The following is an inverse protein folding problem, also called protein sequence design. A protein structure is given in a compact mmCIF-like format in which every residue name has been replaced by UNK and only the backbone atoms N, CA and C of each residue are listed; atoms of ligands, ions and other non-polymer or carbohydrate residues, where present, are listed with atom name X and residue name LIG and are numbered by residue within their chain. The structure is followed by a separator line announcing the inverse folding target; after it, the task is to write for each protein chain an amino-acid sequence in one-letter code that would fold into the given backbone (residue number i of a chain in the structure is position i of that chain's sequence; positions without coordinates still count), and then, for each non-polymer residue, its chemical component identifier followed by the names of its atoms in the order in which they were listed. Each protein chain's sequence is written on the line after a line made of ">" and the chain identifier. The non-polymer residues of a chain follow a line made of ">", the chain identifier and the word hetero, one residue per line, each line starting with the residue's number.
data_IF_740924871862
#
_entry.id   IF_740924871862
#
_cell.length_a   1.000
_cell.length_b   1.000
_cell.length_c   1.000
_cell.angle_alpha   90.00
_cell.angle_beta   90.00
_cell.angle_gamma   90.00
#
_symmetry.space_group_name_H-M   'P 1'
#
loop_
_entity.id
_entity.type
_entity.pdbx_description
1 polymer ?
#
# COMPACT_ATOMS: atom_id res chain seq x y z
N UNK A 1 -9.03 15.70 -31.22
CA UNK A 1 -8.65 16.73 -29.84
C UNK A 1 -7.77 16.02 -29.37
N UNK A 2 -6.85 17.08 -29.09
CA UNK A 2 -5.36 16.32 -28.34
C UNK A 2 -5.37 16.31 -26.98
N UNK A 3 -5.16 15.52 -25.88
CA UNK A 3 -5.41 15.52 -24.82
C UNK A 3 -4.71 16.45 -24.28
N UNK A 4 -5.05 17.72 -23.46
CA UNK A 4 -4.59 18.44 -22.89
C UNK A 4 -3.26 18.36 -22.00
N UNK A 5 -2.49 18.75 -22.41
CA UNK A 5 -1.47 18.34 -21.26
C UNK A 5 -1.33 18.96 -19.94
N UNK A 6 -1.75 17.94 -18.75
CA UNK A 6 -1.81 19.21 -17.62
C UNK A 6 -0.49 19.78 -16.79
N UNK A 7 -0.50 21.17 -17.19
CA UNK A 7 0.62 21.71 -16.58
C UNK A 7 0.89 21.85 -15.02
N UNK A 8 1.42 21.29 -14.87
CA UNK A 8 2.36 21.82 -13.79
C UNK A 8 2.44 19.97 -12.84
N UNK A 9 2.66 19.17 -13.32
CA UNK A 9 2.68 18.02 -12.65
C UNK A 9 4.15 17.86 -11.85
N UNK A 10 4.35 17.60 -10.73
CA UNK A 10 5.97 17.46 -10.32
C UNK A 10 6.17 16.02 -11.16
N UNK A 11 7.57 16.08 -11.64
CA UNK A 11 7.92 14.96 -12.19
C UNK A 11 8.76 13.95 -11.13
N UNK A 12 8.05 12.71 -11.56
CA UNK A 12 7.93 11.97 -10.51
C UNK A 12 10.10 11.76 -10.24
N UNK A 13 10.74 11.88 -10.95
CA UNK A 13 12.30 12.17 -11.13
C UNK A 13 12.40 13.33 -10.24
N UNK A 14 11.93 14.40 -10.33
CA UNK A 14 12.34 15.39 -9.20
C UNK A 14 12.14 15.18 -7.77
N UNK A 15 10.79 14.55 -7.26
CA UNK A 15 10.76 14.00 -6.35
C UNK A 15 11.22 13.68 -4.88
N UNK A 16 11.75 14.39 -3.96
CA UNK A 16 12.26 13.49 -2.77
C UNK A 16 12.08 12.52 -1.77
N UNK A 17 10.41 12.59 -2.00
CA UNK A 17 9.51 11.72 -1.33
C UNK A 17 8.29 11.11 -2.00
N UNK A 18 8.40 9.61 -1.98
CA UNK A 18 7.21 9.12 -2.78
C UNK A 18 6.49 8.05 -2.12
N UNK A 19 4.99 8.41 -2.50
CA UNK A 19 4.21 7.61 -1.40
C UNK A 19 3.72 6.62 -3.38
N UNK A 20 4.01 5.59 -2.74
CA UNK A 20 3.07 4.11 -3.53
C UNK A 20 2.04 3.27 -3.14
N UNK A 21 1.13 3.52 -3.44
CA UNK A 21 0.20 2.47 -2.77
C UNK A 21 0.24 1.52 -4.03
N UNK A 22 -0.29 0.83 -3.36
CA UNK A 22 -0.49 -0.68 -4.24
C UNK A 22 -1.98 -1.75 -4.11
N UNK A 23 -2.80 -1.58 -4.83
CA UNK A 23 -4.05 -2.39 -4.97
C UNK A 23 -4.04 -3.63 -4.62
N UNK A 24 -4.94 -4.60 -4.10
CA UNK A 24 -4.89 -6.14 -3.66
C UNK A 24 -5.00 -6.71 -5.20
N UNK A 25 -5.20 -6.33 -5.83
CA UNK A 25 -5.33 -6.88 -8.10
C UNK A 25 -4.07 -7.21 -8.50
N UNK A 26 -3.20 -6.14 -8.17
CA UNK A 26 -2.11 -6.22 -8.30
C UNK A 26 -1.21 -7.07 -7.80
N UNK A 27 -1.43 -7.37 -6.60
CA UNK A 27 -0.81 -7.85 -5.70
C UNK A 27 -0.79 -9.57 -5.32
N UNK A 28 -1.99 -9.82 -5.47
CA UNK A 28 -2.95 -11.30 -5.75
C UNK A 28 -3.30 -12.19 -6.72
N UNK A 29 -2.97 -12.79 -7.27
CA UNK A 29 -3.73 -13.39 -8.56
C UNK A 29 -5.06 -14.00 -8.06
N UNK A 30 -5.66 -13.48 -9.03
CA UNK A 30 -7.51 -13.93 -8.88
C UNK A 30 -7.80 -15.37 -8.54
N UNK A 31 -6.93 -15.71 -9.95
CA UNK A 31 -7.14 -17.56 -10.04
C UNK A 31 -6.56 -18.20 -8.84
N UNK A 32 -5.44 -18.12 -8.10
CA UNK A 32 -4.60 -19.01 -7.45
C UNK A 32 -4.79 -18.43 -5.87
N UNK A 33 -5.11 -17.04 -5.43
CA UNK A 33 -4.97 -16.29 -4.61
C UNK A 33 -3.20 -16.54 -3.98
N UNK A 34 -2.68 -16.75 -4.58
CA UNK A 34 -1.34 -16.66 -4.39
C UNK A 34 -0.66 -14.92 -4.60
N UNK A 35 0.64 -14.77 -4.14
CA UNK A 35 1.17 -13.41 -3.96
C UNK A 35 1.37 -13.44 -5.64
N UNK A 36 1.44 -12.25 -6.79
CA UNK A 36 1.93 -12.16 -7.88
C UNK A 36 3.45 -11.59 -8.09
N UNK A 37 4.71 -12.91 -7.48
CA UNK A 37 5.51 -12.76 -7.17
C UNK A 37 6.63 -11.70 -8.32
N UNK A 38 6.19 -12.34 -10.04
CA UNK A 38 6.98 -11.82 -10.89
C UNK A 38 6.09 -9.79 -11.01
N UNK A 39 5.55 -9.49 -10.63
CA UNK A 39 4.62 -8.10 -10.39
C UNK A 39 5.69 -7.85 -9.62
N UNK A 40 5.51 -8.28 -8.11
CA UNK A 40 6.09 -7.53 -7.35
C UNK A 40 7.95 -7.45 -7.21
N UNK A 41 8.55 -8.30 -7.57
CA UNK A 41 9.72 -7.88 -8.30
C UNK A 41 10.25 -7.03 -9.40
N UNK A 42 9.21 -7.19 -9.95
CA UNK A 42 9.11 -5.71 -10.95
C UNK A 42 8.99 -4.38 -10.47
N UNK A 43 7.98 -4.04 -9.44
CA UNK A 43 8.26 -3.34 -8.88
C UNK A 43 8.93 -2.88 -7.70
N UNK A 44 9.57 -3.80 -6.84
CA UNK A 44 11.27 -3.90 -6.51
C UNK A 44 12.56 -3.28 -7.16
N UNK A 45 12.42 -3.93 -8.40
CA UNK A 45 13.50 -2.77 -9.35
C UNK A 45 12.86 -1.31 -9.59
N UNK A 46 11.79 -0.95 -9.49
CA UNK A 46 11.40 0.08 -9.76
C UNK A 46 11.78 1.06 -8.46
N UNK A 47 11.36 0.81 -7.22
CA UNK A 47 11.72 1.11 -6.10
C UNK A 47 13.09 1.44 -5.72
N UNK A 48 14.41 0.31 -6.28
CA UNK A 48 15.46 -0.08 -6.57
C UNK A 48 16.14 1.63 -7.38
N UNK A 49 15.48 1.72 -8.38
CA UNK A 49 15.57 2.79 -9.37
C UNK A 49 15.34 3.99 -8.33
N UNK A 50 14.23 4.26 -7.70
CA UNK A 50 13.82 5.51 -7.01
C UNK A 50 14.76 5.55 -6.22
N UNK A 51 15.15 4.63 -5.08
CA UNK A 51 16.26 4.52 -4.10
C UNK A 51 17.45 4.95 -4.38
N UNK A 52 18.25 4.59 -5.67
CA UNK A 52 19.52 4.59 -6.46
C UNK A 52 19.45 6.23 -7.01
N UNK A 53 18.02 7.30 -6.93
CA UNK A 53 18.11 8.97 -6.82
C UNK A 53 18.22 9.26 -5.86
N UNK A 54 18.37 8.87 -4.77
CA UNK A 54 18.10 9.38 -3.59
C UNK A 54 16.78 10.09 -2.89
N UNK A 55 15.93 9.45 -3.77
CA UNK A 55 14.08 9.20 -3.23
C UNK A 55 14.15 8.41 -2.15
N UNK A 56 13.36 9.08 -0.69
CA UNK A 56 12.80 8.46 0.05
C UNK A 56 11.52 7.36 -0.69
N UNK A 57 11.58 6.32 -0.34
CA UNK A 57 10.14 5.67 -0.79
C UNK A 57 9.23 4.91 0.36
N UNK A 58 8.01 5.17 0.48
CA UNK A 58 6.82 4.93 1.27
C UNK A 58 5.88 3.62 0.52
N UNK A 59 5.57 2.75 1.04
CA UNK A 59 4.49 2.13 0.56
C UNK A 59 3.50 1.71 1.36
N UNK A 60 2.03 1.81 0.38
CA UNK A 60 1.18 1.62 0.91
C UNK A 60 0.96 0.42 0.51
N UNK A 61 0.20 -0.73 1.18
CA UNK A 61 0.14 -1.87 0.39
C UNK A 61 -1.45 -2.92 1.08
N UNK A 62 -1.96 -3.25 0.04
CA UNK A 62 -3.03 -3.97 0.25
C UNK A 62 -2.64 -5.49 0.15
N UNK A 63 -3.97 -6.65 0.58
CA UNK A 63 -4.17 -7.84 0.04
C UNK A 63 -3.78 -8.71 1.28
N UNK A 64 -3.60 -8.29 2.12
CA UNK A 64 -3.35 -9.08 3.20
C UNK A 64 -4.60 -10.27 3.80
N UNK A 65 -5.74 -9.43 3.42
CA UNK A 65 -7.27 -10.67 3.74
C UNK A 65 -7.53 -11.61 2.54
N UNK A 66 -6.97 -11.30 1.44
CA UNK A 66 -7.55 -11.95 -0.40
C UNK A 66 -6.20 -13.36 0.41
N UNK A 67 -4.92 -12.72 0.98
CA UNK A 67 -4.01 -13.86 1.29
C UNK A 67 -4.46 -14.81 2.26
N UNK A 68 -4.67 -14.32 3.73
CA UNK A 68 -4.87 -15.32 4.75
C UNK A 68 -7.13 -16.01 4.10
N UNK A 69 -7.31 -15.15 3.62
CA UNK A 69 -8.80 -16.09 3.45
C UNK A 69 -8.53 -17.20 2.53
N UNK A 70 -7.57 -17.45 1.67
CA UNK A 70 -7.00 -18.57 1.02
C UNK A 70 -6.38 -19.80 2.28
N UNK A 71 -5.26 -18.96 2.88
CA UNK A 71 -4.94 -19.81 4.01
C UNK A 71 -5.45 -20.51 4.71
N UNK A 72 -7.17 -19.65 5.30
CA UNK A 72 -7.69 -20.05 6.28
C UNK A 72 -9.26 -21.28 5.68
N UNK A 73 -8.48 -21.30 4.39
CA UNK A 73 -9.62 -22.02 3.31
C UNK A 73 -11.28 -21.31 3.32
N UNK A 74 -11.12 -19.68 3.75
CA UNK A 74 -12.67 -19.71 3.93
C UNK A 74 -13.19 -19.38 2.41
N UNK A 75 -14.59 -19.35 2.48
CA UNK A 75 -15.48 -19.34 1.39
C UNK A 75 -15.49 -18.38 0.12
N UNK A 76 -15.79 -18.20 -1.15
CA UNK A 76 -16.00 -17.10 -1.53
C UNK A 76 -17.22 -15.98 -0.79
N UNK A 77 -16.86 -15.04 -1.46
CA UNK A 77 -17.96 -13.75 -1.07
C UNK A 77 -17.65 -13.00 0.11
N UNK A 78 -18.90 -12.47 0.98
CA UNK A 78 -18.36 -11.39 1.84
C UNK A 78 -18.28 -12.21 3.10
N UNK A 79 -17.49 -11.84 3.76
CA UNK A 79 -16.55 -12.11 5.26
C UNK A 79 -17.69 -11.55 6.31
N UNK A 80 -18.04 -12.20 7.32
CA UNK A 80 -18.30 -11.33 8.48
C UNK A 80 -17.21 -10.51 8.86
N UNK A 81 -17.04 -9.52 9.73
CA UNK A 81 -16.53 -8.98 9.85
C UNK A 81 -15.07 -9.59 10.99
N UNK A 82 -15.61 -10.51 11.81
CA UNK A 82 -14.49 -11.61 12.51
C UNK A 82 -13.84 -12.05 11.62
N UNK A 83 -14.31 -12.69 10.20
CA UNK A 83 -13.78 -13.55 9.63
C UNK A 83 -12.61 -12.80 8.48
N UNK A 84 -12.77 -11.27 8.47
CA UNK A 84 -11.90 -10.60 7.36
C UNK A 84 -10.89 -10.43 7.90
N UNK A 85 -11.02 -10.07 10.20
CA UNK A 85 -9.96 -9.85 10.70
C UNK A 85 -9.31 -10.86 11.06
N UNK A 86 -9.56 -11.82 11.20
CA UNK A 86 -8.87 -13.16 11.16
C UNK A 86 -8.31 -13.44 9.90
N UNK A 87 -8.72 -13.01 8.53
CA UNK A 87 -7.91 -13.16 7.23
C UNK A 87 -6.75 -12.32 7.23
N UNK A 88 -7.26 -11.05 7.40
CA UNK A 88 -6.04 -10.25 7.62
C UNK A 88 -4.83 -10.75 8.25
N UNK A 89 -5.13 -10.91 9.51
CA UNK A 89 -4.17 -11.39 10.87
C UNK A 89 -3.71 -12.58 10.08
N UNK A 90 -3.95 -13.52 9.49
CA UNK A 90 -3.21 -14.32 8.88
C UNK A 90 -2.13 -14.03 7.31
N UNK A 91 -2.73 -13.67 6.60
CA UNK A 91 -1.97 -12.79 5.67
C UNK A 91 -1.23 -11.19 5.20
N UNK A 92 -1.33 -10.85 6.65
CA UNK A 92 -0.12 -10.10 6.79
C UNK A 92 1.26 -10.42 7.09
N UNK A 93 1.23 -11.42 7.70
CA UNK A 93 2.20 -11.76 8.10
C UNK A 93 3.28 -12.23 6.39
N UNK A 94 1.99 -13.32 5.73
CA UNK A 94 2.97 -13.42 4.11
C UNK A 94 3.02 -12.42 3.67
N UNK A 95 2.19 -11.41 3.48
CA UNK A 95 1.95 -9.67 2.73
C UNK A 95 3.81 -8.88 3.37
N UNK A 96 3.63 -9.19 4.44
CA UNK A 96 4.83 -8.19 5.26
C UNK A 96 6.20 -9.15 4.56
N UNK A 97 6.14 -10.94 4.63
CA UNK A 97 7.06 -11.38 4.28
C UNK A 97 7.53 -11.24 2.91
N UNK A 98 6.80 -11.18 1.80
CA UNK A 98 6.54 -10.51 0.43
C UNK A 98 7.32 -9.73 0.58
N UNK A 99 7.04 -8.76 0.65
CA UNK A 99 7.62 -7.42 0.47
C UNK A 99 9.21 -7.40 1.40
N UNK A 100 9.39 -7.61 2.22
CA UNK A 100 10.65 -7.83 2.78
C UNK A 100 11.56 -8.87 2.34
N UNK A 101 11.08 -9.69 1.04
CA UNK A 101 12.14 -10.97 0.88
C UNK A 101 12.35 -10.34 -0.67
N UNK A 102 11.18 -9.51 -1.67
CA UNK A 102 11.69 -8.85 -2.52
C UNK A 102 12.56 -7.63 -2.17
N UNK A 103 12.62 -7.00 -0.95
CA UNK A 103 13.24 -5.29 -1.08
C UNK A 103 14.67 -5.89 -0.54
N UNK A 104 14.26 -6.70 0.47
CA UNK A 104 15.89 -7.62 1.01
C UNK A 104 17.15 -7.77 -0.43
N UNK A 105 16.24 -8.24 -1.36
CA UNK A 105 17.61 -8.52 -2.45
C UNK A 105 18.27 -7.24 -3.25
N UNK A 106 17.40 -6.04 -2.84
CA UNK A 106 18.07 -4.93 -3.27
C UNK A 106 18.91 -4.27 -1.95
N UNK A 107 19.35 -5.23 -0.95
CA UNK A 107 19.79 -4.45 0.21
C UNK A 107 18.81 -3.38 0.88
N UNK A 108 17.13 -3.89 0.70
CA UNK A 108 16.82 -2.53 1.76
C UNK A 108 16.10 -3.14 2.74
N UNK A 109 16.22 -2.54 4.01
CA UNK A 109 16.01 -2.56 4.98
C UNK A 109 14.10 -1.88 4.69
N UNK A 110 13.52 -3.16 5.29
CA UNK A 110 11.59 -2.90 5.19
C UNK A 110 11.36 -3.04 6.44
N UNK A 111 10.44 -2.13 6.23
CA UNK A 111 9.57 -2.04 8.25
C UNK A 111 8.30 -2.32 8.09
N UNK A 112 7.35 -3.19 8.58
CA UNK A 112 6.17 -2.93 8.61
C UNK A 112 5.25 -1.57 9.51
N UNK A 113 4.55 -1.02 9.22
CA UNK A 113 3.58 -0.07 9.99
C UNK A 113 2.11 -0.55 10.19
N UNK A 114 1.26 -0.85 10.81
CA UNK A 114 -0.14 -0.93 11.10
C UNK A 114 -0.98 0.08 11.50
N UNK A 115 -1.72 0.92 10.71
CA UNK A 115 -2.27 2.28 11.30
C UNK A 115 -4.39 2.03 11.23
N UNK A 116 -4.57 2.50 11.90
CA UNK A 116 -6.34 2.54 11.42
C UNK A 116 -6.50 3.91 11.19
N UNK A 117 -7.73 4.41 10.69
CA UNK A 117 -8.00 5.48 10.18
C UNK A 117 -8.41 6.29 11.72
N UNK A 118 -8.43 6.11 12.75
CA UNK A 118 -8.27 6.92 14.25
C UNK A 118 -6.69 7.29 14.22
N UNK A 119 -5.80 6.58 13.91
CA UNK A 119 -4.48 6.71 14.08
C UNK A 119 -3.83 8.29 13.03
N UNK A 120 -4.95 8.67 12.09
CA UNK A 120 -4.71 9.22 11.21
C UNK A 120 -5.38 11.04 11.41
N UNK A 121 -6.49 10.33 12.22
CA UNK A 121 -7.58 11.28 12.60
C UNK A 121 -7.40 12.40 14.04
N UNK A 122 -6.79 11.29 15.31
CA UNK A 122 -6.42 12.00 16.74
C UNK A 122 -4.79 12.76 16.41
N UNK A 123 -4.65 13.63 16.49
CA UNK A 123 -3.66 14.52 16.43
C UNK A 123 -2.34 13.55 17.22
N UNK A 124 -2.39 12.81 18.34
CA UNK A 124 -1.67 12.49 18.98
C UNK A 124 -0.94 11.13 18.55
N UNK A 125 -2.16 10.52 18.49
CA UNK A 125 -1.59 9.00 17.27
C UNK A 125 -1.14 9.76 16.15
N UNK A 126 -1.69 10.86 15.26
CA UNK A 126 -0.79 11.03 14.33
C UNK A 126 0.37 11.58 13.94
N UNK A 127 1.00 12.32 15.52
CA UNK A 127 1.91 12.50 15.43
C UNK A 127 2.71 11.40 16.32
N UNK A 128 2.82 10.91 16.55
CA UNK A 128 3.76 9.33 16.90
C UNK A 128 3.80 8.38 15.31
N UNK A 129 2.57 8.53 14.92
CA UNK A 129 3.06 7.69 13.34
C UNK A 129 4.33 8.17 12.49
N UNK A 130 3.78 9.47 12.43
CA UNK A 130 4.48 10.52 11.69
C UNK A 130 5.82 10.14 12.06
N UNK A 131 5.73 10.66 12.97
CA UNK A 131 7.51 10.59 14.19
C UNK A 131 7.94 9.25 13.87
N UNK A 132 7.45 7.83 13.76
CA UNK A 132 8.05 6.94 13.67
C UNK A 132 8.31 6.59 12.16
N UNK A 133 7.62 6.92 11.05
CA UNK A 133 7.65 7.08 9.85
C UNK A 133 8.92 7.94 9.45
N UNK A 134 8.82 9.41 9.93
CA UNK A 134 9.98 10.18 10.07
C UNK A 134 11.36 9.36 10.47
N UNK A 135 11.25 8.72 11.40
CA UNK A 135 12.63 7.78 12.10
C UNK A 135 12.58 6.87 10.66
N UNK A 136 12.30 6.15 10.66
CA UNK A 136 12.27 5.06 9.70
C UNK A 136 12.84 5.55 8.23
N UNK A 137 12.69 6.35 7.86
CA UNK A 137 12.96 7.03 6.25
C UNK A 137 14.64 7.81 6.92
N UNK A 138 14.52 8.63 8.26
CA UNK A 138 16.03 8.72 7.97
C UNK A 138 17.20 7.55 8.55
N UNK A 139 16.68 6.69 9.15
CA UNK A 139 17.47 5.33 9.07
C UNK A 139 17.14 4.12 7.84
N UNK A 140 16.76 5.20 6.57
CA UNK A 140 17.09 4.20 5.38
C UNK A 140 16.30 3.34 4.73
N UNK A 141 15.56 3.22 6.47
CA UNK A 141 14.38 2.05 5.81
C UNK A 141 13.31 2.07 4.65
N UNK A 142 12.57 1.49 4.04
CA UNK A 142 11.29 1.47 3.16
C UNK A 142 10.20 1.10 4.49
N UNK A 143 9.55 2.35 4.35
CA UNK A 143 7.90 1.30 5.35
C UNK A 143 6.90 1.13 4.39
N UNK A 144 6.45 -0.14 5.03
CA UNK A 144 5.54 -1.28 4.00
C UNK A 144 4.20 -0.75 5.01
N UNK A 145 2.97 0.12 4.63
CA UNK A 145 2.09 0.02 5.45
C UNK A 145 0.87 0.00 5.32
N UNK A 146 0.12 -0.93 6.15
CA UNK A 146 -1.06 -1.41 5.64
C UNK A 146 -2.09 -0.79 6.88
N UNK A 147 -3.37 -1.23 6.43
CA UNK A 147 -4.67 -0.97 7.85
C UNK A 147 -4.76 -2.11 8.20
N UNK A 148 -4.41 -1.49 9.79
CA UNK A 148 -4.79 -2.57 10.87
C UNK A 148 -6.09 -3.31 10.70
N UNK A 149 -6.61 -3.71 10.13
CA UNK A 149 -7.67 -4.58 9.47
C UNK A 149 -7.97 -5.20 11.00
N UNK A 150 -7.05 -6.21 11.74
CA UNK A 150 -7.33 -7.01 13.13
C UNK A 150 -8.18 -5.85 14.49
N UNK A 151 -7.99 -4.73 14.17
CA UNK A 151 -8.72 -4.11 15.15
C UNK A 151 -9.71 -3.04 14.88
N UNK A 152 -9.71 -3.00 13.34
CA UNK A 152 -11.05 -2.08 12.71
C UNK A 152 -12.27 -2.79 12.91
N UNK A 153 -12.81 -1.29 13.40
CA UNK A 153 -14.61 -1.40 14.00
C UNK A 153 -15.89 -1.11 12.90
N UNK A 154 -15.19 -0.86 11.94
CA UNK A 154 -15.87 -0.41 10.60
C UNK A 154 -15.75 -1.70 9.84
N UNK A 155 -16.76 -1.53 8.36
CA UNK A 155 -16.59 -2.28 7.66
C UNK A 155 -15.57 -2.19 6.92
N UNK A 156 -14.59 -3.15 6.65
CA UNK A 156 -13.72 -2.45 5.81
C UNK A 156 -14.50 -2.62 4.47
N UNK A 157 -14.09 -1.04 3.80
CA UNK A 157 -14.83 -1.06 2.59
C UNK A 157 -13.50 -0.86 1.19
N UNK A 158 -14.23 -0.92 0.43
CA UNK A 158 -13.31 -0.90 -1.14
C UNK A 158 -12.91 0.29 -1.31
N UNK A 159 -11.29 1.07 -1.51
CA UNK A 159 -10.64 2.07 -1.47
C UNK A 159 -10.27 2.24 -0.61
N UNK A 160 -9.96 1.82 0.64
CA UNK A 160 -9.75 2.52 2.33
C UNK A 160 -8.35 2.63 2.26
N UNK A 161 -7.69 1.68 1.88
CA UNK A 161 -5.81 2.34 1.05
C UNK A 161 -5.67 3.18 0.59
N UNK A 162 -6.49 3.77 -0.28
CA UNK A 162 -6.39 4.45 -1.58
C UNK A 162 -6.42 5.81 -0.59
N UNK A 163 -7.65 6.01 0.87
CA UNK A 163 -7.97 7.21 1.59
C UNK A 163 -6.25 6.89 2.52
N UNK A 164 -6.24 5.84 2.98
CA UNK A 164 -4.70 5.71 3.78
C UNK A 164 -3.60 6.13 2.98
N UNK A 165 -3.29 5.73 1.96
CA UNK A 165 -2.57 6.66 0.76
C UNK A 165 -2.23 7.96 0.91
N UNK A 166 -3.68 8.41 0.94
CA UNK A 166 -3.61 9.91 0.68
C UNK A 166 -2.82 10.76 2.13
N UNK A 167 -3.61 9.95 3.27
CA UNK A 167 -3.47 10.37 4.28
C UNK A 167 -1.68 9.80 4.81
N UNK A 168 -1.26 8.78 4.82
CA UNK A 168 0.15 8.69 4.70
C UNK A 168 1.03 9.83 3.43
N UNK A 169 0.88 10.12 2.43
CA UNK A 169 1.27 10.88 1.59
C UNK A 169 1.25 12.39 2.56
N UNK A 170 -0.13 13.07 2.83
CA UNK A 170 0.63 13.90 4.08
C UNK A 170 1.02 13.95 4.85
N UNK A 171 1.10 12.81 5.95
CA UNK A 171 1.86 12.50 7.22
C UNK A 171 3.03 12.58 7.13
N UNK A 172 3.36 11.98 5.45
CA UNK A 172 5.48 12.12 5.61
C UNK A 172 5.36 12.92 4.55
N UNK A 173 4.68 13.92 4.40
CA UNK A 173 5.22 15.11 3.50
C UNK A 173 5.42 14.86 2.45
N UNK A 174 4.84 13.62 1.34
CA UNK A 174 5.52 13.35 0.54
C UNK A 174 5.00 14.73 -1.00
N UNK A 175 6.29 14.34 -1.76
CA UNK A 175 5.76 15.52 -2.93
C UNK A 175 5.04 14.62 -4.04
N UNK A 176 4.51 12.97 -4.16
CA UNK A 176 3.99 12.44 -4.88
C UNK A 176 3.36 11.53 -4.39
N UNK A 177 2.04 11.17 -4.47
CA UNK A 177 1.79 9.82 -4.37
C UNK A 177 1.22 9.16 -5.27
N UNK A 178 1.56 7.75 -5.98
CA UNK A 178 1.03 6.99 -7.20
C UNK A 178 0.14 5.82 -6.51
N UNK A 179 -0.57 5.95 -7.52
CA UNK A 179 -2.21 5.09 -6.81
C UNK A 179 -1.71 3.59 -8.19
N UNK A 180 -1.12 2.86 -7.95
CA UNK A 180 -0.94 1.83 -8.30
C UNK A 180 -2.19 0.57 -8.62
N UNK A 181 -3.38 0.70 -9.58
CA UNK A 181 -4.40 -0.37 -9.90
C UNK A 181 -4.54 -1.05 -10.98
N UNK A 182 -5.85 -1.66 -11.12
CA UNK A 182 -5.92 -2.32 -12.31
C UNK A 182 -7.18 -1.25 -12.90
N UNK A 183 -6.79 -0.23 -12.68
CA UNK A 183 -7.65 0.53 -13.73
C UNK A 183 -6.60 1.56 -14.54
N UNK A 184 -6.92 2.35 -15.34
CA UNK A 184 -5.94 2.66 -16.19
C UNK A 184 -5.96 4.82 -15.53
N UNK A 185 -7.27 4.80 -14.96
CA UNK A 185 -7.11 6.45 -14.80
C UNK A 185 -8.40 6.72 -13.16
N UNK A 186 -8.47 7.83 -13.25
CA UNK A 186 -9.40 7.86 -12.26
C UNK A 186 -11.01 8.34 -13.50
N UNK A 187 -12.01 7.61 -12.73
CA UNK A 187 -13.25 7.51 -13.51
C UNK A 187 -14.40 8.09 -12.29
N UNK A 188 -15.26 9.17 -12.91
CA UNK A 188 -16.49 9.29 -12.27
C UNK A 188 -17.19 8.11 -12.13
N UNK A 189 -16.99 6.92 -12.10
CA UNK A 189 -18.21 5.75 -11.77
C UNK A 189 -17.51 4.32 -12.04
N UNK A 190 -17.60 3.43 -11.96
CA UNK A 190 -17.36 2.14 -11.99
C UNK A 190 -17.13 2.04 -13.84
N UNK A 191 -15.66 1.58 -14.22
CA UNK A 191 -15.92 1.40 -15.45
C UNK A 191 -15.86 0.26 -16.01
N UNK A 192 -16.58 -0.74 -15.40
CA UNK A 192 -16.89 -1.76 -15.46
C UNK A 192 -18.70 -1.62 -15.74
N UNK A 193 -19.10 -0.88 -15.50
CA UNK A 193 -20.51 -0.59 -15.61
C UNK A 193 -21.43 0.16 -16.78
N UNK A 194 -20.06 0.60 -17.84
CA UNK A 194 -20.78 1.29 -18.56
C UNK A 194 -19.96 0.71 -20.36
#
# INVERSE_FOLDING_TARGET
>A
MTPGAVAGGLRLAAARRVVVKVGSALLVEKSSGSINRAWLESLAGDIARLRSRGQEVVLVSSGAIALGRRELALPPGKLKLEESQAAAAVGQIRLAHAWKEVLGQGGFTVAQVLLTLGDTEQRRRYLNARNTLTALLRLGAIPVINENDTVATQEIRYGDNDRLGARVAEMTSADVLVLLSDVDGLYDGDPTLN
#
